data_IF_045843525286
#
_entry.id   IF_045843525286
#
_cell.length_a   1.000
_cell.length_b   1.000
_cell.length_c   1.000
_cell.angle_alpha   90.00
_cell.angle_beta   90.00
_cell.angle_gamma   90.00
#
_symmetry.space_group_name_H-M   'P 1'
#
loop_
_entity.id
_entity.type
_entity.pdbx_description
1 polymer ?
#
# COMPACT_ATOMS: atom_id res chain seq x y z
N UNK A 1 12.47 -9.86 4.07
CA UNK A 1 10.97 -10.20 3.80
C UNK A 1 10.39 -9.27 4.34
N UNK A 2 9.83 -10.11 5.32
CA UNK A 2 8.93 -9.86 6.36
C UNK A 2 9.16 -8.32 7.15
N UNK A 3 10.13 -7.94 7.73
CA UNK A 3 10.97 -6.64 8.10
C UNK A 3 9.96 -5.49 7.02
N UNK A 4 10.58 -5.83 5.72
CA UNK A 4 10.07 -4.82 5.03
C UNK A 4 8.84 -4.57 4.75
N UNK A 5 7.67 -5.66 4.95
CA UNK A 5 6.48 -5.31 4.94
C UNK A 5 5.90 -4.65 5.89
N UNK A 6 6.60 -4.95 7.29
CA UNK A 6 6.24 -4.30 8.47
C UNK A 6 6.29 -2.56 8.65
N UNK A 7 7.53 -2.47 7.57
CA UNK A 7 8.13 -0.78 7.72
C UNK A 7 7.53 -0.03 6.32
N UNK A 8 6.94 -0.77 5.12
CA UNK A 8 5.58 -0.38 4.45
C UNK A 8 4.77 0.12 5.39
N UNK A 9 4.12 -1.56 5.58
CA UNK A 9 2.54 -0.82 6.74
C UNK A 9 2.93 0.06 7.89
N UNK A 10 4.31 0.43 8.32
CA UNK A 10 4.65 1.74 9.49
C UNK A 10 4.32 2.86 8.89
N UNK A 11 5.13 2.80 7.36
CA UNK A 11 4.71 4.46 6.74
C UNK A 11 3.45 4.37 6.03
N UNK A 12 2.92 3.62 5.65
CA UNK A 12 1.44 3.67 5.32
C UNK A 12 0.64 3.79 5.93
N UNK A 13 0.75 3.91 7.50
CA UNK A 13 -0.08 4.50 8.89
C UNK A 13 0.36 6.35 9.01
N UNK A 14 1.00 6.17 8.40
CA UNK A 14 1.71 8.28 8.32
C UNK A 14 0.64 8.97 7.71
N UNK A 15 0.28 8.22 6.71
CA UNK A 15 -0.69 8.65 5.77
C UNK A 15 -1.60 9.51 6.06
N UNK A 16 -2.80 10.57 5.72
CA UNK A 16 -3.83 10.87 5.95
C UNK A 16 -5.17 9.93 6.24
N UNK A 17 -5.28 9.92 7.23
CA UNK A 17 -6.71 9.18 7.94
C UNK A 17 -8.12 9.30 7.24
N UNK A 18 -8.10 10.11 6.06
CA UNK A 18 -9.56 10.48 4.91
C UNK A 18 -9.93 9.05 4.83
N UNK A 19 -9.07 8.30 4.50
CA UNK A 19 -9.65 6.64 4.24
C UNK A 19 -9.85 5.36 5.61
N UNK A 20 -11.06 5.63 5.72
CA UNK A 20 -11.54 4.27 6.24
C UNK A 20 -11.44 3.21 5.24
N UNK A 21 -10.55 2.48 5.74
CA UNK A 21 -9.71 0.77 5.34
C UNK A 21 -10.97 -0.10 6.19
N UNK A 22 -12.10 -0.59 5.52
CA UNK A 22 -12.60 -1.83 6.42
C UNK A 22 -12.21 -3.14 6.31
N UNK A 23 -11.48 -3.37 5.31
CA UNK A 23 -10.29 -4.27 5.40
C UNK A 23 -9.63 -4.89 4.30
N UNK A 24 -8.60 -5.47 4.83
CA UNK A 24 -7.07 -5.66 3.43
C UNK A 24 -8.04 -7.40 2.95
N UNK A 25 -8.29 -7.09 1.96
CA UNK A 25 -8.45 -8.39 1.34
C UNK A 25 -7.11 -9.08 0.44
N UNK A 26 -6.20 -8.85 0.39
CA UNK A 26 -5.14 -9.27 -0.26
C UNK A 26 -3.93 -8.03 -0.44
N UNK A 27 -2.72 -9.19 -0.91
CA UNK A 27 -1.33 -8.58 -1.95
C UNK A 27 -1.16 -9.26 -2.43
N UNK A 28 -0.96 -8.62 -3.61
CA UNK A 28 -0.37 -9.11 -5.26
C UNK A 28 0.78 -8.79 -5.34
N UNK A 29 1.25 -9.26 -6.32
CA UNK A 29 3.07 -8.77 -7.04
C UNK A 29 4.12 -8.44 -5.84
N UNK A 30 3.98 -8.90 -4.81
CA UNK A 30 4.95 -8.87 -3.80
C UNK A 30 6.22 -9.23 -4.66
N UNK A 31 7.17 -8.01 -4.41
CA UNK A 31 8.52 -8.39 -5.15
C UNK A 31 9.32 -7.62 -4.68
N UNK A 32 10.60 -8.48 -3.61
CA UNK A 32 11.81 -7.73 -3.52
C UNK A 32 12.95 -7.39 -4.44
N UNK A 33 13.41 -6.34 -4.74
CA UNK A 33 13.92 -5.50 -5.58
C UNK A 33 15.42 -5.99 -5.33
N UNK A 34 15.80 -5.03 -4.45
CA UNK A 34 16.79 -5.06 -3.89
C UNK A 34 17.37 -5.11 -2.18
N UNK A 35 17.58 -5.39 -1.40
CA UNK A 35 18.04 -5.55 -0.20
C UNK A 35 18.06 -4.35 0.81
N UNK A 36 17.25 -3.64 1.33
CA UNK A 36 17.21 -2.78 2.19
C UNK A 36 18.73 -3.01 3.33
N UNK A 37 19.42 -1.68 3.43
CA UNK A 37 20.33 -2.01 4.36
C UNK A 37 20.27 -1.33 5.74
N UNK A 38 21.12 -0.98 6.49
CA UNK A 38 20.71 -0.51 8.08
C UNK A 38 21.68 0.77 7.29
N UNK A 39 20.85 2.03 7.73
CA UNK A 39 21.07 3.24 7.26
C UNK A 39 20.48 3.83 6.46
N UNK A 40 19.59 2.98 5.55
CA UNK A 40 18.53 3.53 4.29
C UNK A 40 17.46 4.40 4.49
N UNK A 41 17.31 5.55 4.10
CA UNK A 41 15.98 5.93 4.21
C UNK A 41 15.47 5.77 3.21
N UNK A 42 13.88 4.92 3.56
CA UNK A 42 13.43 4.50 2.94
C UNK A 42 11.92 5.59 2.77
N UNK A 43 11.47 5.47 1.54
CA UNK A 43 10.40 6.74 1.06
C UNK A 43 9.49 5.78 0.33
N UNK A 44 8.18 5.06 0.88
CA UNK A 44 7.07 4.62 -0.06
C UNK A 44 5.93 5.89 -0.57
N UNK A 45 5.84 5.35 -2.13
CA UNK A 45 5.09 5.73 -2.80
C UNK A 45 3.60 5.13 -2.92
N UNK A 46 2.36 5.65 -2.61
CA UNK A 46 1.20 4.84 -2.89
C UNK A 46 0.42 5.23 -4.13
N UNK A 47 -0.01 5.15 -5.15
CA UNK A 47 -0.89 4.89 -6.15
C UNK A 47 -1.80 4.45 -6.18
N UNK A 48 -3.42 5.03 -6.36
CA UNK A 48 -4.56 4.32 -6.67
C UNK A 48 -4.85 3.63 -7.74
N UNK A 49 -4.54 2.45 -8.26
CA UNK A 49 -4.26 2.21 -10.16
C UNK A 49 -6.11 1.75 -10.20
N UNK A 50 -6.87 1.20 -9.14
CA UNK A 50 -8.13 0.89 -9.20
C UNK A 50 -9.22 1.56 -8.44
N UNK A 51 -9.80 1.17 -8.56
CA UNK A 51 -11.19 2.02 -7.83
C UNK A 51 -12.87 1.17 -8.37
N UNK A 52 -13.25 0.49 -7.41
CA UNK A 52 -14.71 -0.80 -7.94
C UNK A 52 -15.49 -0.41 -6.86
N UNK A 53 -16.90 0.73 -6.79
CA UNK A 53 -18.13 0.52 -6.08
C UNK A 53 -18.82 -0.65 -5.68
N UNK A 54 -19.03 -1.11 -4.84
CA UNK A 54 -20.04 -2.29 -4.23
C UNK A 54 -20.71 -2.32 -5.17
N UNK A 55 -21.35 -3.09 -5.75
CA UNK A 55 -23.00 -3.62 -6.34
C UNK A 55 -23.89 -3.82 -5.23
N UNK A 56 -23.64 -4.66 -4.54
CA UNK A 56 -24.79 -5.05 -2.95
C UNK A 56 -24.39 -3.92 -1.85
N UNK A 57 -23.56 -3.17 -1.63
CA UNK A 57 -23.66 -2.63 -0.02
C UNK A 57 -22.91 -1.13 -0.58
N UNK A 58 -23.85 0.16 -0.87
CA UNK A 58 -23.43 1.09 -1.34
C UNK A 58 -22.60 2.23 -0.18
N UNK A 59 -22.50 1.29 0.61
CA UNK A 59 -21.50 2.32 1.72
C UNK A 59 -19.66 1.98 1.32
N UNK A 60 -19.59 1.18 0.46
CA UNK A 60 -18.09 0.62 0.57
C UNK A 60 -17.62 0.23 -0.93
N UNK A 61 -16.52 0.04 -1.26
CA UNK A 61 -15.96 0.07 -2.82
C UNK A 61 -14.39 -1.11 -2.30
N UNK A 62 -13.94 -1.35 -3.16
CA UNK A 62 -12.49 -1.76 -3.16
C UNK A 62 -11.51 -1.02 -3.98
N UNK A 63 -10.75 -1.06 -3.87
CA UNK A 63 -9.55 0.01 -3.86
C UNK A 63 -8.55 -0.65 -4.27
N UNK A 64 -7.44 -0.79 -5.63
CA UNK A 64 -6.63 -1.36 -5.41
C UNK A 64 -5.57 -0.33 -5.46
N UNK A 65 -4.21 -0.39 -4.83
CA UNK A 65 -3.47 0.50 -4.80
C UNK A 65 -1.72 -0.10 -4.99
N UNK A 66 -1.05 0.53 -6.13
CA UNK A 66 0.67 -0.33 -5.79
C UNK A 66 0.99 0.94 -5.23
N UNK A 67 1.87 -0.10 -4.56
CA UNK A 67 3.18 0.29 -3.82
C UNK A 67 4.39 -0.19 -4.14
N UNK A 68 5.17 1.01 -3.68
CA UNK A 68 6.72 1.38 -4.05
C UNK A 68 7.60 2.02 -3.14
N UNK A 69 8.63 1.12 -3.07
CA UNK A 69 9.47 1.32 -1.69
C UNK A 69 10.74 1.58 -2.22
N UNK A 70 11.47 2.90 -2.21
CA UNK A 70 12.60 3.19 -2.89
C UNK A 70 13.22 3.83 -1.28
N UNK A 71 15.14 3.57 -1.94
CA UNK A 71 16.12 4.04 -1.00
C UNK A 71 16.09 6.06 -1.35
N UNK A 72 17.41 6.22 -0.45
CA UNK A 72 17.69 7.38 -1.10
C UNK A 72 18.44 8.28 -2.32
N UNK A 73 18.72 6.52 -2.77
CA UNK A 73 19.14 6.49 -4.19
C UNK A 73 18.50 6.59 -5.53
N UNK A 74 16.72 6.61 -5.13
CA UNK A 74 16.00 6.31 -5.93
C UNK A 74 15.67 5.13 -6.52
N UNK A 75 16.50 3.85 -5.55
CA UNK A 75 15.95 2.62 -6.57
C UNK A 75 15.65 1.65 -5.54
N UNK A 76 14.15 1.04 -6.12
CA UNK A 76 13.38 0.60 -6.03
C UNK A 76 13.89 -0.79 -5.43
N UNK A 77 13.53 -0.68 -3.74
CA UNK A 77 13.34 -1.95 -3.37
C UNK A 77 12.80 -2.97 -2.66
N UNK A 78 11.04 -2.35 -3.20
CA UNK A 78 10.08 -3.45 -2.52
C UNK A 78 8.86 -2.89 -3.76
N UNK A 79 8.29 -3.89 -3.87
CA UNK A 79 6.91 -3.48 -4.70
C UNK A 79 6.02 -3.97 -4.58
N UNK A 80 4.45 -3.73 -4.27
CA UNK A 80 3.37 -5.08 -4.29
C UNK A 80 2.07 -4.30 -4.51
N UNK A 81 1.21 -4.70 -5.08
CA UNK A 81 -0.19 -4.52 -4.89
C UNK A 81 -0.94 -4.84 -3.66
N UNK A 82 -1.64 -3.46 -3.19
CA UNK A 82 -3.05 -4.02 -1.95
C UNK A 82 -3.97 -4.06 -2.82
N UNK A 83 -4.97 -4.52 -2.31
CA UNK A 83 -6.66 -4.58 -2.55
C UNK A 83 -7.58 -4.67 -1.20
N UNK A 84 -7.94 -3.42 -1.09
CA UNK A 84 -8.38 -2.86 0.08
C UNK A 84 -9.74 -3.09 0.08
N UNK A 85 -10.87 -3.19 1.18
CA UNK A 85 -12.52 -2.97 1.26
C UNK A 85 -12.27 -1.10 1.74
N UNK A 86 -12.96 -0.62 1.40
CA UNK A 86 -12.74 1.05 2.21
C UNK A 86 -13.99 1.56 1.68
N UNK A 87 -14.48 2.32 3.00
CA UNK A 87 -15.87 2.97 3.34
C UNK A 87 -15.94 3.62 2.09
N UNK A 88 -17.34 4.15 1.40
CA UNK A 88 -17.11 5.22 1.03
C UNK A 88 -17.65 6.05 1.95
N UNK A 89 -17.39 7.24 1.66
CA UNK A 89 -17.68 8.85 2.14
C UNK A 89 -19.23 9.40 1.34
N UNK A 90 -20.22 9.04 2.57
CA UNK A 90 -21.53 9.51 1.90
C UNK A 90 -21.70 11.08 1.95
#
# INVERSE_FOLDING_TARGET
GSHIQSVVLRLAQGLPHETAVLGALGYDEVRFHKAAKLGDILSLSIECIDTKPSSSKPDRGIVKNRHILENQDGETVFTQTTTLLIARKV
#
